data_IF_532271334916
#
_entry.id   IF_532271334916
#
_cell.length_a   1.000
_cell.length_b   1.000
_cell.length_c   1.000
_cell.angle_alpha   90.00
_cell.angle_beta   90.00
_cell.angle_gamma   90.00
#
_symmetry.space_group_name_H-M   'P 1'
#
loop_
_entity.id
_entity.type
_entity.pdbx_description
1 polymer ?
#
# COMPACT_ATOMS: atom_id res chain seq x y z
N UNK A 1 12.96 4.00 -3.59
CA UNK A 1 13.94 2.27 -3.79
C UNK A 1 13.26 1.96 -2.35
N UNK A 2 13.53 0.55 -2.09
CA UNK A 2 13.29 -0.09 -0.35
C UNK A 2 13.86 1.14 0.17
N UNK A 3 15.32 0.95 0.43
CA UNK A 3 16.27 1.31 1.66
C UNK A 3 15.90 2.70 1.61
N UNK A 4 15.19 4.12 1.09
CA UNK A 4 14.56 5.02 1.02
C UNK A 4 14.08 5.45 1.90
N UNK A 5 14.80 6.82 2.94
CA UNK A 5 14.32 6.87 4.16
C UNK A 5 13.68 8.06 4.14
N UNK A 6 13.10 9.00 3.03
CA UNK A 6 12.75 10.12 3.34
C UNK A 6 11.63 10.10 4.01
N UNK A 7 10.76 9.26 3.88
CA UNK A 7 9.44 8.62 4.73
C UNK A 7 9.81 9.11 6.90
N UNK A 8 11.30 9.49 6.89
CA UNK A 8 10.87 9.31 8.15
C UNK A 8 10.15 9.79 9.39
N UNK A 9 9.76 11.26 9.03
CA UNK A 9 9.32 11.79 10.06
C UNK A 9 7.85 11.50 9.54
N UNK A 10 6.79 10.80 8.53
CA UNK A 10 5.45 9.93 8.26
C UNK A 10 5.55 9.19 9.13
N UNK A 11 6.73 8.22 9.12
CA UNK A 11 6.66 7.09 10.12
C UNK A 11 6.87 7.25 11.36
N UNK A 12 7.49 8.91 11.97
CA UNK A 12 7.19 8.48 13.10
C UNK A 12 5.63 9.13 13.63
N UNK A 13 4.97 10.09 12.98
CA UNK A 13 3.65 10.40 13.08
C UNK A 13 2.72 9.11 13.22
N UNK A 14 2.90 8.00 11.81
CA UNK A 14 1.97 6.72 11.91
C UNK A 14 2.41 6.13 13.39
N UNK A 15 3.61 5.42 13.64
CA UNK A 15 4.00 4.90 15.15
C UNK A 15 3.24 5.62 16.44
N UNK A 16 3.08 7.19 16.09
CA UNK A 16 2.27 7.95 17.58
C UNK A 16 0.97 7.35 17.56
N UNK A 17 0.29 7.60 15.94
CA UNK A 17 -1.14 6.77 15.97
C UNK A 17 -1.69 5.91 16.47
N UNK A 18 -0.68 4.86 16.94
CA UNK A 18 -1.13 3.45 17.97
C UNK A 18 -2.28 2.72 17.39
N UNK A 19 -2.48 2.53 16.09
CA UNK A 19 -2.91 1.96 15.61
C UNK A 19 -3.02 0.47 15.39
N UNK A 20 -4.46 -0.56 15.68
CA UNK A 20 -3.94 -2.03 15.99
C UNK A 20 -3.60 -2.68 14.21
N UNK A 21 -3.46 -2.18 13.56
CA UNK A 21 -2.82 -2.48 12.03
C UNK A 21 -1.09 -2.68 12.30
N UNK A 22 -0.84 -1.84 13.01
CA UNK A 22 0.79 -1.56 13.51
C UNK A 22 1.19 -2.63 14.56
N UNK A 23 0.27 -3.83 15.01
CA UNK A 23 0.60 -4.66 16.02
C UNK A 23 1.74 -6.09 14.64
N UNK A 24 0.66 -5.94 13.44
CA UNK A 24 1.47 -6.91 12.44
C UNK A 24 2.70 -6.58 11.98
N UNK A 25 3.73 -5.42 12.34
CA UNK A 25 4.88 -5.19 11.99
C UNK A 25 5.58 -5.22 13.28
N UNK A 26 5.46 -5.65 13.90
CA UNK A 26 6.17 -5.71 15.84
C UNK A 26 5.87 -3.84 16.11
N UNK A 27 4.95 -3.45 15.84
CA UNK A 27 4.55 -2.25 16.65
C UNK A 27 4.83 -0.90 16.15
N UNK A 28 5.86 -1.53 15.32
CA UNK A 28 6.61 -0.23 14.88
C UNK A 28 7.26 -0.37 12.98
N UNK A 29 5.99 0.64 12.55
CA UNK A 29 6.17 0.51 10.96
C UNK A 29 7.89 1.28 10.65
N UNK A 30 8.23 0.90 9.33
CA UNK A 30 9.69 1.22 9.24
C UNK A 30 9.25 2.39 7.73
N UNK A 31 10.26 3.29 7.63
CA UNK A 31 10.13 4.03 6.62
C UNK A 31 10.68 3.52 5.34
N UNK A 32 10.78 2.59 4.90
CA UNK A 32 11.11 1.24 4.14
C UNK A 32 9.38 0.86 3.54
N UNK A 33 8.51 0.86 4.06
CA UNK A 33 7.50 0.29 3.68
C UNK A 33 6.55 1.45 3.36
N UNK A 34 5.37 1.35 2.83
CA UNK A 34 4.78 2.06 1.58
C UNK A 34 3.86 3.06 2.51
N UNK A 35 3.12 2.66 3.68
CA UNK A 35 2.36 4.12 3.47
C UNK A 35 2.72 4.88 4.36
N UNK A 36 4.19 5.17 4.67
CA UNK A 36 4.95 6.54 5.09
C UNK A 36 5.32 6.90 3.57
N UNK A 37 5.59 6.21 3.15
CA UNK A 37 6.25 6.79 1.36
C UNK A 37 5.37 7.55 0.74
N UNK A 38 3.82 7.35 0.79
CA UNK A 38 2.24 7.20 0.65
C UNK A 38 2.27 8.55 0.85
N UNK A 39 2.42 8.55 2.11
CA UNK A 39 2.16 9.62 3.32
C UNK A 39 3.03 11.40 2.70
N UNK A 40 4.01 10.88 2.37
CA UNK A 40 5.46 11.49 2.15
C UNK A 40 5.25 12.16 0.96
N UNK A 41 4.08 11.52 0.02
CA UNK A 41 4.41 11.63 -1.54
C UNK A 41 2.90 12.77 -1.61
N UNK A 42 2.38 12.53 -0.68
CA UNK A 42 0.62 13.18 -0.60
C UNK A 42 1.47 14.48 -0.14
N UNK A 43 1.88 14.89 0.93
CA UNK A 43 2.31 16.22 1.50
C UNK A 43 3.51 16.76 0.47
N UNK A 44 4.33 16.64 0.35
CA UNK A 44 5.19 16.50 -0.43
C UNK A 44 5.67 16.69 -2.12
N UNK A 45 4.42 15.96 -3.25
CA UNK A 45 4.06 16.03 -4.19
C UNK A 45 2.91 15.78 -4.56
N UNK A 46 2.08 16.50 -4.04
CA UNK A 46 0.23 16.34 -3.75
C UNK A 46 0.01 16.44 -5.55
N UNK A 47 0.50 17.23 -6.39
CA UNK A 47 0.30 17.25 -8.04
C UNK A 47 0.19 15.79 -8.15
N UNK A 48 1.76 14.99 -8.43
CA UNK A 48 1.91 13.89 -8.42
C UNK A 48 1.11 12.97 -7.57
N UNK A 49 1.02 12.67 -6.04
CA UNK A 49 -0.15 11.96 -5.46
C UNK A 49 -1.23 11.64 -6.41
N UNK A 50 -1.87 13.00 -6.47
CA UNK A 50 -3.37 13.06 -6.90
C UNK A 50 -3.34 13.04 -8.49
N UNK A 51 -2.44 13.09 -8.88
CA UNK A 51 -2.57 12.69 -10.80
C UNK A 51 -2.56 10.77 -10.46
N UNK A 52 -1.34 9.97 -10.13
CA UNK A 52 -1.21 8.71 -9.84
C UNK A 52 -2.33 7.85 -9.86
N UNK A 53 -3.08 7.01 -10.85
CA UNK A 53 -4.41 6.68 -11.05
C UNK A 53 -4.20 4.91 -10.51
N UNK A 54 -3.07 4.48 -9.79
CA UNK A 54 -2.46 3.55 -9.32
C UNK A 54 -1.40 3.86 -8.72
N UNK A 55 -1.19 2.66 -7.44
CA UNK A 55 0.37 2.78 -6.53
C UNK A 55 0.35 1.15 -6.65
N UNK A 56 1.41 1.05 -6.63
CA UNK A 56 2.02 -0.78 -6.74
C UNK A 56 3.52 -1.18 -6.23
N UNK A 57 3.67 -1.95 -5.44
CA UNK A 57 5.07 -2.75 -5.25
C UNK A 57 5.39 -3.01 -6.43
N UNK A 58 6.54 -3.22 -6.38
CA UNK A 58 7.52 -3.28 -7.39
C UNK A 58 7.05 -4.98 -8.16
N UNK A 59 6.73 -6.10 -7.74
CA UNK A 59 6.50 -6.96 -8.11
C UNK A 59 4.90 -6.97 -8.67
N UNK A 60 4.15 -6.19 -8.20
CA UNK A 60 2.81 -6.07 -8.53
C UNK A 60 2.99 -5.26 -9.76
N UNK A 61 3.91 -4.02 -10.07
CA UNK A 61 3.60 -3.43 -11.43
C UNK A 61 4.34 -4.00 -12.08
N UNK A 62 5.65 -5.19 -12.06
CA UNK A 62 5.74 -6.47 -13.18
C UNK A 62 4.98 -7.33 -14.04
N UNK A 63 4.02 -7.73 -12.83
CA UNK A 63 2.42 -8.09 -13.21
C UNK A 63 1.63 -7.56 -13.71
N UNK A 64 1.15 -6.49 -13.42
CA UNK A 64 0.60 -5.68 -14.56
C UNK A 64 1.05 -5.56 -15.56
N UNK A 65 2.63 -5.06 -15.94
CA UNK A 65 3.14 -4.75 -17.53
C UNK A 65 2.97 -6.18 -17.78
N UNK A 66 3.02 -7.32 -17.57
CA UNK A 66 3.12 -8.38 -18.35
C UNK A 66 1.94 -8.80 -18.59
N UNK A 67 0.83 -8.39 -17.93
CA UNK A 67 -0.76 -9.11 -18.00
C UNK A 67 -1.61 -8.26 -18.08
N UNK A 68 -1.52 -6.65 -18.23
CA UNK A 68 -2.70 -5.72 -17.49
C UNK A 68 -3.45 -6.17 -16.38
N UNK A 69 -3.07 -7.44 -15.51
CA UNK A 69 -4.56 -7.46 -14.45
C UNK A 69 -3.68 -6.64 -13.62
N UNK A 70 -5.04 -6.12 -13.02
CA UNK A 70 -4.80 -5.10 -11.47
C UNK A 70 -4.59 -6.00 -10.18
N UNK A 71 -4.95 -7.32 -9.97
CA UNK A 71 -4.39 -7.90 -8.90
C UNK A 71 -3.71 -7.60 -7.88
N UNK A 72 -3.03 -7.77 -7.46
CA UNK A 72 -1.90 -7.86 -6.28
C UNK A 72 -1.94 -8.67 -5.57
N UNK A 73 -0.49 -9.56 -5.19
CA UNK A 73 -0.11 -10.57 -4.26
C UNK A 73 -0.70 -10.41 -2.81
N UNK A 74 -0.88 -11.14 -2.42
CA UNK A 74 -1.48 -11.24 -1.24
C UNK A 74 -0.26 -11.18 -0.02
N UNK A 75 1.26 -11.15 -0.99
CA UNK A 75 2.42 -10.59 -0.52
C UNK A 75 2.81 -10.08 0.15
N UNK A 76 2.79 -8.94 -1.10
CA UNK A 76 3.10 -7.70 -0.93
C UNK A 76 2.36 -6.57 0.12
N UNK A 77 1.01 -6.60 -0.50
CA UNK A 77 0.01 -6.05 0.54
C UNK A 77 0.19 -6.40 1.69
N UNK A 78 0.20 -8.06 2.26
CA UNK A 78 0.16 -7.67 3.86
C UNK A 78 1.52 -7.56 4.19
N UNK A 79 2.69 -7.68 3.76
CA UNK A 79 3.79 -7.44 4.64
C UNK A 79 4.59 -6.03 4.14
N UNK A 80 3.53 -5.13 3.36
CA UNK A 80 4.34 -3.91 3.63
C UNK A 80 3.41 -2.68 3.75
N UNK A 81 1.73 -2.95 3.00
CA UNK A 81 0.92 -2.16 2.95
C UNK A 81 -0.02 -2.38 3.78
N UNK A 82 0.17 -2.82 5.27
CA UNK A 82 -0.79 -3.02 6.10
C UNK A 82 -2.29 -3.58 6.02
N UNK A 83 -2.07 -4.27 4.78
CA UNK A 83 -3.06 -5.24 4.01
C UNK A 83 -3.98 -6.42 5.44
N UNK A 84 -4.81 -6.29 5.88
CA UNK A 84 -5.26 -7.17 6.84
C UNK A 84 -5.68 -8.64 6.22
N UNK A 85 -5.06 -9.30 5.79
CA UNK A 85 -5.30 -10.56 4.89
C UNK A 85 -6.43 -11.79 5.74
N UNK A 86 -6.10 -12.00 7.14
CA UNK A 86 -6.58 -12.77 7.57
C UNK A 86 -8.31 -12.39 7.73
N UNK A 87 -8.57 -10.79 7.25
CA UNK A 87 -9.76 -10.38 7.03
C UNK A 87 -10.27 -9.91 5.71
N UNK A 88 -9.30 -10.18 4.95
CA UNK A 88 -9.30 -9.86 3.52
C UNK A 88 -9.87 -8.15 3.17
N UNK A 89 -9.60 -7.66 4.12
CA UNK A 89 -9.55 -5.73 3.64
C UNK A 89 -8.48 -4.74 4.27
N UNK A 90 -8.56 -4.01 3.36
CA UNK A 90 -8.00 -2.29 3.86
C UNK A 90 -8.83 -2.22 5.43
N UNK A 91 -7.81 -1.29 6.38
CA UNK A 91 -7.93 -0.79 7.36
C UNK A 91 -8.47 0.76 7.09
N UNK A 92 -9.67 0.89 7.13
CA UNK A 92 -10.02 2.20 6.76
C UNK A 92 -9.95 3.46 7.92
N UNK A 93 -9.86 2.66 8.95
CA UNK A 93 -9.71 3.82 9.84
C UNK A 93 -8.13 4.11 10.14
N UNK A 94 -7.22 3.54 9.73
CA UNK A 94 -5.56 3.38 9.83
C UNK A 94 -5.47 4.34 8.86
N UNK A 95 -6.08 4.52 7.90
CA UNK A 95 -5.61 5.46 6.07
C UNK A 95 -6.30 6.66 6.62
N UNK A 96 -7.56 7.01 6.82
CA UNK A 96 -7.71 7.91 7.26
C UNK A 96 -6.94 8.71 8.92
N UNK A 97 -7.00 8.42 9.58
CA UNK A 97 -5.92 8.28 10.76
C UNK A 97 -4.95 8.90 10.53
N UNK A 98 -4.37 8.13 9.64
CA UNK A 98 -2.72 8.98 8.96
C UNK A 98 -2.89 9.88 8.12
N UNK A 99 -3.36 10.06 7.68
CA UNK A 99 -3.51 11.53 6.06
C UNK A 99 -3.81 11.12 5.26
N UNK A 100 -4.16 9.63 4.76
CA UNK A 100 -4.55 8.76 3.70
C UNK A 100 -5.68 8.39 2.92
N UNK A 101 -6.22 9.57 3.76
CA UNK A 101 -7.89 9.25 3.83
C UNK A 101 -8.78 9.41 2.24
N UNK A 102 -8.17 9.28 1.40
CA UNK A 102 -8.58 9.71 -0.36
C UNK A 102 -8.63 8.20 -0.32
N UNK A 103 -7.52 7.99 -0.40
CA UNK A 103 -7.60 6.17 -0.92
C UNK A 103 -8.81 5.69 -0.49
N UNK A 104 -9.48 5.85 0.75
CA UNK A 104 -10.50 5.01 1.43
C UNK A 104 -11.53 5.52 0.78
N UNK A 105 -11.93 6.99 0.96
CA UNK A 105 -12.81 8.19 -0.03
C UNK A 105 -12.72 7.17 -1.76
N UNK A 106 -11.72 6.96 -2.48
CA UNK A 106 -11.80 6.04 -3.74
C UNK A 106 -11.71 4.59 -3.41
N UNK A 107 -12.55 3.64 -2.01
CA UNK A 107 -12.30 2.67 -2.20
C UNK A 107 -11.25 1.64 -1.99
N UNK A 108 -10.02 2.25 -1.82
CA UNK A 108 -8.89 1.38 -2.12
C UNK A 108 -8.03 1.27 -3.69
N UNK A 109 -9.43 1.67 -4.77
CA UNK A 109 -9.17 1.43 -6.10
C UNK A 109 -7.81 1.74 -6.52
N UNK A 110 -6.61 2.22 -6.08
CA UNK A 110 -5.24 3.01 -6.43
C UNK A 110 -4.49 2.00 -5.67
N UNK A 111 -4.81 1.32 -4.60
CA UNK A 111 -4.27 0.17 -3.76
C UNK A 111 -3.86 -1.47 -4.05
N UNK A 112 -5.35 -1.20 -4.98
CA UNK A 112 -5.61 -2.57 -4.99
C UNK A 112 -7.29 -3.32 -4.40
N UNK A 113 -7.87 -3.66 -5.09
CA UNK A 113 -9.64 -4.01 -4.31
C UNK A 113 -9.49 -5.61 -5.00
N UNK A 114 -8.58 -6.44 -5.53
CA UNK A 114 -8.31 -7.68 -5.82
C UNK A 114 -7.12 -8.33 -5.48
N UNK A 115 -6.92 -8.79 -4.41
CA UNK A 115 -6.06 -9.63 -3.77
C UNK A 115 -5.92 -11.03 -3.96
N UNK A 116 -4.79 -11.51 -4.22
CA UNK A 116 -4.58 -13.23 -4.40
C UNK A 116 -3.08 -14.00 -4.54
N UNK A 117 -3.67 -15.00 -3.90
CA UNK A 117 -2.22 -15.78 -3.16
C UNK A 117 -1.20 -16.09 -4.36
N UNK A 118 -0.22 -16.20 -3.82
CA UNK A 118 0.97 -16.87 -5.08
C UNK A 118 0.27 -18.03 -5.93
N UNK A 119 1.07 -17.87 -7.19
CA UNK A 119 0.45 -19.38 -8.12
C UNK A 119 -0.58 -18.65 -8.53
N UNK A 120 -1.46 -17.86 -8.07
CA UNK A 120 -3.37 -17.66 -9.03
C UNK A 120 -2.63 -17.00 -10.69
N UNK A 121 -3.18 -17.56 -11.77
CA UNK A 121 -3.57 -16.96 -12.99
C UNK A 121 -3.71 -15.52 -12.69
N UNK A 122 -2.91 -14.92 -13.66
CA UNK A 122 -3.52 -13.23 -13.40
C UNK A 122 -3.98 -12.86 -15.48
N UNK A 123 -4.79 -12.31 -15.26
CA UNK A 123 -5.28 -11.73 -16.46
C UNK A 123 -5.47 -13.27 -17.32
N UNK A 124 -4.90 -13.06 -18.85
CA UNK A 124 -4.98 -14.56 -19.49
C UNK A 124 -3.81 -15.25 -19.63
N UNK A 125 -3.19 -14.86 -18.63
CA UNK A 125 -1.41 -15.24 -18.12
C UNK A 125 0.16 -14.76 -19.09
N UNK A 126 0.81 -15.00 -19.19
CA UNK A 126 1.90 -15.04 -20.36
C UNK A 126 1.38 -15.63 -21.39
N UNK A 127 0.91 -14.83 -22.74
CA UNK A 127 0.93 -15.35 -24.16
C UNK A 127 2.10 -15.45 -24.45
#
# INVERSE_FOLDING_TARGET
VWMDHRAVEQTRRINRSGEAVLNYVGGVISPEMETPKLLWLAENLPATFNAAWQFMDLADFLTWRATGSLARSVCTVTCKWTYLAHESRWDEAYFRKIGLGALADEAFARIGTEIVPAGAALGSGLT
#
